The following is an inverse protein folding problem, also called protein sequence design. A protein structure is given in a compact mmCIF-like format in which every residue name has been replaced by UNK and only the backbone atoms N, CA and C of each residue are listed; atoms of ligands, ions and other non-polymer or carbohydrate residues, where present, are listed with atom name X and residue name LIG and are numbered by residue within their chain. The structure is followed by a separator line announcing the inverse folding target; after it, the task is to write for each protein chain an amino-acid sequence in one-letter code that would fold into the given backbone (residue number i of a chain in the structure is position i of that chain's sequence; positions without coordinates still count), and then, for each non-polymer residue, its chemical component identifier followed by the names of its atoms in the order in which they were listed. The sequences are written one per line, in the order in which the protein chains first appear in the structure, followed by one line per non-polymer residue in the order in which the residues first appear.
data_IF_995292738213
#
_entry.id   IF_995292738213
#
_cell.length_a   1.000
_cell.length_b   1.000
_cell.length_c   1.000
_cell.angle_alpha   90.00
_cell.angle_beta   90.00
_cell.angle_gamma   90.00
#
_symmetry.space_group_name_H-M   'P 1'
#
loop_
_entity.id
_entity.type
_entity.pdbx_description
1 polymer ?
#
# COMPACT_ATOMS: atom_id res chain seq x y z
N UNK A 1 -22.71 -33.73 22.39
CA UNK A 1 -21.36 -32.57 21.83
C UNK A 1 -22.24 -31.48 21.51
N UNK A 2 -22.56 -30.38 22.35
CA UNK A 2 -22.98 -29.04 21.75
C UNK A 2 -22.40 -28.02 20.88
N UNK A 3 -22.59 -28.01 19.77
CA UNK A 3 -21.69 -26.80 18.79
C UNK A 3 -22.10 -25.91 19.73
N UNK A 4 -21.00 -24.74 20.31
CA UNK A 4 -21.04 -23.71 20.68
C UNK A 4 -21.14 -23.10 18.81
N UNK A 5 -22.19 -22.71 18.85
CA UNK A 5 -22.52 -21.50 17.75
C UNK A 5 -21.62 -20.53 17.97
N UNK A 6 -20.42 -20.12 17.75
CA UNK A 6 -19.81 -19.00 18.04
C UNK A 6 -21.41 -17.85 17.51
N UNK A 7 -22.02 -16.64 18.84
CA UNK A 7 -22.67 -15.98 18.41
C UNK A 7 -22.21 -14.73 18.25
N UNK A 8 -21.57 -14.58 17.82
CA UNK A 8 -20.50 -12.69 17.32
C UNK A 8 -20.93 -12.57 15.98
N UNK A 9 -20.71 -11.26 15.54
CA UNK A 9 -20.74 -10.59 14.53
C UNK A 9 -20.43 -11.49 13.30
N UNK A 10 -20.67 -11.29 12.29
CA UNK A 10 -20.56 -12.22 11.52
C UNK A 10 -18.77 -11.46 10.59
N UNK A 11 -17.94 -11.51 10.91
CA UNK A 11 -16.80 -11.32 10.43
C UNK A 11 -17.07 -10.14 9.21
N UNK A 12 -17.43 -10.56 8.15
CA UNK A 12 -18.03 -9.85 6.66
C UNK A 12 -18.79 -8.83 6.36
N UNK A 13 -19.97 -8.48 8.18
CA UNK A 13 -21.07 -8.04 7.95
C UNK A 13 -20.43 -6.33 8.33
N UNK A 14 -21.18 -5.44 7.62
CA UNK A 14 -20.90 -4.34 7.77
C UNK A 14 -21.09 -4.01 9.56
N UNK A 15 -20.48 -2.95 10.04
CA UNK A 15 -20.41 -2.92 11.21
C UNK A 15 -21.52 -1.34 11.64
N UNK A 16 -21.82 -1.00 12.53
CA UNK A 16 -22.56 0.53 12.46
C UNK A 16 -21.41 1.33 13.26
N UNK A 17 -20.43 1.11 13.69
CA UNK A 17 -19.90 1.42 14.64
C UNK A 17 -18.16 0.52 15.52
N UNK A 18 -17.75 1.25 15.33
CA UNK A 18 -16.47 0.83 16.70
C UNK A 18 -15.78 1.17 17.73
N UNK A 19 -15.25 0.90 18.56
CA UNK A 19 -15.29 1.61 19.49
C UNK A 19 -13.44 1.26 20.47
N UNK A 20 -12.83 2.33 20.16
CA UNK A 20 -11.35 2.49 20.45
C UNK A 20 -11.24 2.83 22.08
N UNK A 21 -11.50 2.32 22.99
CA UNK A 21 -11.28 2.77 24.55
C UNK A 21 -9.64 2.73 25.15
N UNK A 22 -9.54 3.92 25.12
CA UNK A 22 -7.97 4.27 25.71
C UNK A 22 -8.17 3.94 27.03
N UNK A 23 -6.81 3.63 27.79
CA UNK A 23 -6.52 3.80 29.24
C UNK A 23 -4.64 4.18 29.25
N UNK A 24 -4.50 5.46 28.95
CA UNK A 24 -2.96 6.47 29.00
C UNK A 24 -2.17 5.38 29.81
N UNK A 25 -2.61 5.82 31.41
CA UNK A 25 -2.39 5.12 32.54
C UNK A 25 -1.47 3.46 32.17
N UNK A 26 -2.23 2.67 31.46
CA UNK A 26 -1.78 1.70 31.57
C UNK A 26 -1.25 1.25 30.64
N UNK A 27 -1.13 1.93 29.20
CA UNK A 27 -0.24 2.04 28.41
C UNK A 27 -1.26 0.96 27.35
N UNK A 28 -2.54 0.75 27.70
CA UNK A 28 -3.50 -0.45 27.15
C UNK A 28 -4.81 0.49 26.10
N UNK A 29 -5.10 -0.26 25.46
CA UNK A 29 -6.44 -0.06 24.83
C UNK A 29 -7.70 -1.24 24.59
N UNK A 30 -8.69 -1.18 24.40
CA UNK A 30 -9.67 -2.21 24.09
C UNK A 30 -10.27 -1.48 22.59
N UNK A 31 -10.71 -2.45 22.14
CA UNK A 31 -11.75 -2.46 20.55
C UNK A 31 -13.02 -2.81 20.98
N UNK A 32 -13.98 -2.53 20.71
CA UNK A 32 -15.11 -3.18 21.10
C UNK A 32 -15.95 -3.14 19.09
N UNK A 33 -16.71 -3.63 18.73
CA UNK A 33 -17.18 -3.63 17.23
C UNK A 33 -18.65 -3.86 17.84
N UNK A 34 -19.19 -3.23 16.68
CA UNK A 34 -20.85 -3.19 16.91
C UNK A 34 -21.68 -3.16 15.73
N UNK A 35 -23.01 -4.17 15.21
CA UNK A 35 -23.69 -4.61 14.75
C UNK A 35 -25.18 -5.34 14.90
N UNK A 36 -25.59 -5.32 13.98
CA UNK A 36 -27.23 -5.91 14.46
C UNK A 36 -27.51 -5.94 15.85
N UNK A 37 -27.35 -4.89 16.49
CA UNK A 37 -27.49 -4.71 17.66
C UNK A 37 -26.90 -5.26 18.62
N UNK A 38 -26.06 -6.41 18.03
CA UNK A 38 -24.92 -7.16 19.43
C UNK A 38 -23.43 -6.21 19.35
N UNK A 39 -22.94 -6.15 20.81
CA UNK A 39 -21.53 -5.98 20.90
C UNK A 39 -20.56 -6.87 21.59
N UNK A 40 -19.58 -6.64 20.22
CA UNK A 40 -18.15 -7.79 20.50
C UNK A 40 -16.82 -7.06 20.80
N UNK A 41 -16.75 -7.82 21.57
CA UNK A 41 -14.93 -7.17 21.87
C UNK A 41 -13.98 -7.75 20.75
N UNK A 42 -13.59 -6.99 20.44
CA UNK A 42 -12.54 -7.34 19.41
C UNK A 42 -11.22 -7.70 19.79
N UNK A 43 -10.58 -6.56 20.46
CA UNK A 43 -9.23 -6.50 20.60
C UNK A 43 -8.62 -6.11 21.76
N UNK A 44 -7.58 -6.52 22.16
CA UNK A 44 -6.49 -5.39 23.54
C UNK A 44 -5.63 -5.32 22.69
N UNK A 45 -4.72 -4.56 23.29
CA UNK A 45 -3.41 -4.34 22.75
C UNK A 45 -2.92 -3.03 23.85
N UNK A 46 -1.56 -2.85 23.17
CA UNK A 46 -0.98 -1.56 23.77
C UNK A 46 -0.60 -0.52 23.18
N UNK A 47 -1.16 0.37 23.41
CA UNK A 47 -1.51 1.94 23.43
C UNK A 47 -0.78 2.25 22.59
N UNK A 48 0.80 2.41 22.66
CA UNK A 48 1.84 2.89 21.82
C UNK A 48 1.96 2.29 20.39
N UNK A 49 1.40 1.30 20.39
CA UNK A 49 1.07 0.99 19.22
C UNK A 49 0.06 1.42 18.31
N UNK A 50 -1.11 1.95 18.44
CA UNK A 50 -1.88 2.28 17.61
C UNK A 50 -1.63 3.85 17.51
N UNK A 51 -0.80 4.61 18.42
CA UNK A 51 -0.35 6.19 18.29
C UNK A 51 -0.07 6.61 17.31
N UNK A 52 1.07 5.98 16.71
CA UNK A 52 1.35 6.37 15.33
C UNK A 52 0.36 6.64 14.35
N UNK A 53 -0.92 5.72 14.13
CA UNK A 53 -1.74 5.04 12.86
C UNK A 53 -3.10 5.44 12.95
N UNK A 54 -3.41 6.47 14.56
CA UNK A 54 -4.39 6.77 14.42
C UNK A 54 -4.77 8.29 14.96
N UNK A 55 -4.64 9.14 14.28
CA UNK A 55 -3.98 10.80 15.25
C UNK A 55 -4.89 11.32 15.91
N UNK A 56 -6.59 10.62 15.84
CA UNK A 56 -7.64 10.73 17.01
C UNK A 56 -7.14 9.97 18.27
N UNK A 57 -6.80 8.85 18.22
CA UNK A 57 -6.51 8.56 19.14
C UNK A 57 -5.12 9.07 19.84
N UNK A 58 -4.14 9.73 19.09
CA UNK A 58 -3.07 9.95 19.54
C UNK A 58 -3.36 11.87 20.47
N UNK A 59 -4.58 12.21 19.82
CA UNK A 59 -5.01 13.26 20.57
C UNK A 59 -5.76 13.08 21.76
N UNK A 60 -5.90 11.99 22.28
CA UNK A 60 -7.34 11.65 23.52
C UNK A 60 -6.17 11.30 24.06
N UNK A 61 -4.66 10.45 24.02
CA UNK A 61 -3.78 10.24 24.67
C UNK A 61 -2.97 11.29 25.28
N UNK A 62 -2.44 12.26 24.31
CA UNK A 62 -2.21 13.21 24.83
C UNK A 62 -3.17 13.63 26.07
N UNK A 63 -4.57 13.90 26.68
CA UNK A 63 -5.34 14.54 27.71
C UNK A 63 -4.59 13.67 28.65
N UNK A 64 -4.07 12.58 28.69
CA UNK A 64 -3.87 11.54 30.27
C UNK A 64 -4.92 11.19 31.25
N UNK A 65 -5.71 11.42 29.88
CA UNK A 65 -7.38 10.60 30.38
C UNK A 65 -8.03 9.30 29.91
N UNK A 66 -8.58 8.41 30.87
CA UNK A 66 -8.90 7.07 30.05
C UNK A 66 -10.15 7.76 29.49
N UNK A 67 -10.38 7.82 27.68
CA UNK A 67 -11.17 8.46 26.63
C UNK A 67 -11.70 7.00 25.63
N UNK A 68 -13.31 7.35 25.07
CA UNK A 68 -13.23 6.72 24.03
C UNK A 68 -13.41 7.07 23.02
N UNK A 69 -13.00 6.69 21.76
CA UNK A 69 -12.87 7.14 20.43
C UNK A 69 -13.73 6.04 19.48
N UNK A 70 -14.97 6.82 18.86
CA UNK A 70 -15.89 6.16 17.91
C UNK A 70 -15.22 6.27 16.77
N UNK A 71 -15.25 4.84 15.71
CA UNK A 71 -14.72 4.75 14.51
C UNK A 71 -15.99 4.14 14.19
N UNK A 72 -16.76 5.36 12.98
CA UNK A 72 -18.15 5.47 12.54
C UNK A 72 -17.66 5.44 11.04
N UNK A 73 -18.42 5.36 10.18
CA UNK A 73 -18.54 5.76 8.56
C UNK A 73 -19.87 6.63 8.86
N UNK A 74 -19.85 8.09 8.33
CA UNK A 74 -20.71 9.12 8.47
C UNK A 74 -21.05 9.57 6.88
N UNK A 75 -22.35 10.00 6.35
CA UNK A 75 -22.44 10.36 5.67
C UNK A 75 -23.12 9.51 4.35
N UNK A 76 -23.26 9.34 2.92
CA UNK A 76 -23.21 8.64 1.88
C UNK A 76 -22.38 7.10 1.96
N UNK A 77 -21.15 7.12 3.01
CA UNK A 77 -21.42 6.07 2.99
C UNK A 77 -21.10 4.94 4.09
N UNK A 78 -22.49 5.19 4.96
CA UNK A 78 -22.87 4.46 6.03
C UNK A 78 -23.32 3.58 5.77
N UNK A 79 -23.08 2.40 4.65
CA UNK A 79 -23.33 0.91 4.40
C UNK A 79 -22.09 0.47 3.72
N UNK A 80 -20.83 1.55 3.89
CA UNK A 80 -19.54 1.02 3.55
C UNK A 80 -19.00 -0.50 3.51
N UNK A 81 -19.10 -1.34 2.32
CA UNK A 81 -18.41 -2.62 2.53
C UNK A 81 -17.08 -2.93 3.12
N UNK A 82 -16.40 -2.11 2.93
CA UNK A 82 -14.62 -2.06 4.23
C UNK A 82 -15.00 -1.94 5.31
N UNK A 83 -15.92 -1.34 5.52
CA UNK A 83 -16.02 -1.27 7.28
C UNK A 83 -16.64 -2.26 7.89
N UNK A 84 -15.91 -3.48 8.24
CA UNK A 84 -16.27 -4.69 8.83
C UNK A 84 -15.41 -5.42 9.83
N UNK A 85 -15.67 -6.18 10.88
CA UNK A 85 -15.16 -6.74 12.03
C UNK A 85 -13.70 -7.33 11.16
N UNK A 86 -13.38 -8.24 9.71
CA UNK A 86 -12.62 -8.54 9.15
C UNK A 86 -11.48 -7.52 9.05
N UNK A 87 -12.28 -6.31 8.69
CA UNK A 87 -11.30 -5.44 8.04
C UNK A 87 -10.33 -4.79 9.27
N UNK A 88 -11.01 -4.31 10.06
CA UNK A 88 -11.08 -3.94 11.67
C UNK A 88 -9.77 -4.87 12.18
N UNK A 89 -9.76 -6.02 12.29
CA UNK A 89 -9.38 -7.06 12.82
C UNK A 89 -7.87 -7.02 12.17
N UNK A 90 -7.67 -7.06 11.33
CA UNK A 90 -6.54 -7.23 9.63
C UNK A 90 -5.61 -5.53 9.84
N UNK A 91 -6.33 -4.44 9.93
CA UNK A 91 -5.87 -3.18 10.33
C UNK A 91 -4.97 -3.03 11.80
N UNK A 92 -5.54 -4.13 12.96
CA UNK A 92 -4.90 -4.42 13.98
C UNK A 92 -3.73 -4.74 13.62
N UNK A 93 -3.69 -6.39 13.14
CA UNK A 93 -2.29 -7.16 12.93
C UNK A 93 -1.41 -6.27 12.35
N UNK A 94 -1.48 -5.41 11.38
CA UNK A 94 -0.58 -4.23 10.94
C UNK A 94 -0.22 -3.28 11.64
N UNK A 95 -1.11 -3.05 12.06
CA UNK A 95 -0.71 -1.51 13.71
C UNK A 95 -0.06 -1.93 14.95
N UNK A 96 -0.12 -3.20 14.82
CA UNK A 96 0.80 -3.83 16.13
C UNK A 96 1.70 -4.57 15.90
N UNK A 97 2.50 -4.64 15.18
CA UNK A 97 3.49 -5.46 14.16
C UNK A 97 4.66 -4.37 13.36
N UNK A 98 5.33 -3.77 14.50
CA UNK A 98 6.32 -2.79 14.21
C UNK A 98 7.00 -3.44 12.58
N UNK A 99 7.53 -4.31 12.68
CA UNK A 99 8.40 -5.36 11.91
C UNK A 99 7.81 -5.75 9.96
N UNK A 100 6.33 -5.63 10.09
CA UNK A 100 5.30 -5.87 9.32
C UNK A 100 5.42 -4.40 8.87
N UNK A 101 5.48 -3.39 9.62
CA UNK A 101 4.97 -1.99 9.32
C UNK A 101 6.35 -1.29 8.84
N UNK A 102 7.60 -1.77 8.91
CA UNK A 102 9.03 -1.74 8.67
C UNK A 102 8.82 -2.36 6.65
N UNK A 103 8.54 -3.70 7.03
CA UNK A 103 8.73 -4.69 5.51
C UNK A 103 7.80 -4.35 5.03
N UNK A 104 6.80 -4.11 4.89
CA UNK A 104 5.65 -2.62 3.93
C UNK A 104 6.52 -1.14 3.50
N UNK A 105 6.84 -0.89 4.10
CA UNK A 105 7.25 0.38 3.78
C UNK A 105 8.46 0.31 2.89
N UNK A 106 9.18 -0.72 3.20
CA UNK A 106 10.26 -1.32 2.47
C UNK A 106 10.12 -1.46 1.55
N UNK A 107 9.35 -2.45 0.61
CA UNK A 107 8.80 -2.95 -0.32
C UNK A 107 7.86 -2.55 -1.07
N UNK A 108 7.18 -1.08 -1.06
CA UNK A 108 6.54 0.24 -1.10
C UNK A 108 7.02 1.42 -1.38
N UNK A 109 8.26 1.05 -1.02
CA UNK A 109 9.49 1.91 -1.27
C UNK A 109 10.46 1.78 -2.27
N UNK A 110 10.46 0.11 -2.56
CA UNK A 110 11.57 -0.11 -4.05
C UNK A 110 10.46 -0.35 -5.02
N UNK A 111 9.34 -0.66 -4.94
CA UNK A 111 8.35 -1.10 -6.21
C UNK A 111 8.09 0.89 -6.81
N UNK A 112 7.81 1.37 -5.92
CA UNK A 112 7.95 3.22 -6.17
C UNK A 112 9.52 3.34 -7.14
N UNK A 113 10.59 3.06 -6.60
CA UNK A 113 11.37 3.83 -7.34
C UNK A 113 11.46 2.58 -8.53
N UNK A 114 11.45 1.59 -8.73
CA UNK A 114 11.07 0.32 -10.05
C UNK A 114 10.15 1.13 -11.17
N UNK A 115 8.68 1.23 -10.46
CA UNK A 115 8.01 2.17 -11.29
C UNK A 115 8.15 3.49 -11.65
N UNK A 116 8.90 4.13 -11.12
CA UNK A 116 9.40 5.86 -11.30
C UNK A 116 10.44 5.63 -12.71
N UNK A 117 11.21 4.32 -12.09
CA UNK A 117 12.38 4.05 -13.50
C UNK A 117 11.97 3.07 -14.85
N UNK A 118 11.28 2.87 -14.56
CA UNK A 118 10.21 1.94 -15.53
C UNK A 118 9.57 3.02 -16.89
N UNK A 119 8.59 4.00 -15.96
CA UNK A 119 8.06 4.83 -16.56
C UNK A 119 8.90 5.83 -17.39
N UNK A 120 10.26 6.50 -16.80
CA UNK A 120 11.47 7.12 -17.41
C UNK A 120 11.86 6.45 -18.18
N UNK A 121 12.19 5.27 -18.10
CA UNK A 121 12.41 4.09 -19.48
C UNK A 121 11.95 3.97 -20.74
N UNK A 122 10.73 3.69 -20.36
CA UNK A 122 9.44 3.48 -21.63
C UNK A 122 9.40 5.11 -22.60
N UNK A 123 9.36 6.36 -21.27
CA UNK A 123 9.16 7.42 -22.30
C UNK A 123 10.37 7.74 -23.00
N UNK A 124 11.78 7.40 -22.91
CA UNK A 124 13.13 7.59 -23.48
C UNK A 124 13.04 6.70 -25.23
N UNK A 125 11.83 5.70 -24.71
CA UNK A 125 11.93 4.16 -25.99
C UNK A 125 11.08 5.27 -27.06
N UNK A 126 9.52 6.04 -26.23
CA UNK A 126 8.64 6.55 -27.59
C UNK A 126 9.19 7.44 -28.33
N UNK A 127 10.45 8.26 -27.84
CA UNK A 127 11.01 9.72 -28.52
C UNK A 127 11.91 9.45 -29.59
N UNK A 128 12.63 7.99 -29.76
CA UNK A 128 13.63 7.31 -30.42
C UNK A 128 13.10 7.49 -32.07
N UNK A 129 11.56 7.55 -32.42
CA UNK A 129 10.71 6.73 -33.70
C UNK A 129 10.63 8.09 -34.50
N UNK A 130 10.78 9.87 -34.10
CA UNK A 130 9.97 10.53 -34.66
C UNK A 130 11.06 11.08 -36.01
N UNK A 131 12.45 10.97 -36.13
CA UNK A 131 13.10 11.32 -37.11
C UNK A 131 13.45 10.70 -38.54
N UNK A 132 13.08 10.02 -39.44
CA UNK A 132 13.07 9.82 -40.08
C UNK A 132 11.96 9.64 -41.40
N UNK A 133 11.41 11.00 -41.41
CA UNK A 133 10.73 11.06 -43.21
C UNK A 133 10.80 12.88 -43.77
N UNK A 134 11.99 12.94 -44.69
CA UNK A 134 11.57 13.40 -45.84
C UNK A 134 12.79 13.38 -46.35
N UNK A 135 12.76 12.45 -47.65
CA UNK A 135 12.81 12.07 -48.78
C UNK A 135 13.27 13.35 -49.49
N UNK A 136 14.34 13.31 -50.07
CA UNK A 136 15.12 14.75 -50.99
C UNK A 136 15.87 14.33 -51.79
N UNK A 137 16.31 13.82 -53.01
CA UNK A 137 17.23 13.33 -53.70
C UNK A 137 18.33 15.11 -54.00
N UNK A 138 19.50 15.10 -54.38
CA UNK A 138 20.42 15.38 -54.83
C UNK A 138 21.94 15.14 -55.08
N UNK A 139 22.36 15.08 -56.38
CA UNK A 139 23.43 14.12 -56.40
C UNK A 139 24.96 15.34 -55.85
N UNK A 140 26.07 14.53 -55.86
CA UNK A 140 27.67 15.39 -56.19
C UNK A 140 28.56 15.45 -55.25
N UNK A 141 29.66 15.18 -55.64
CA UNK A 141 30.65 15.56 -55.21
C UNK A 141 31.85 15.61 -54.39
N UNK A 142 32.88 14.14 -53.82
CA UNK A 142 34.28 13.96 -53.57
C UNK A 142 34.68 15.30 -52.77
N UNK A 143 35.11 15.16 -51.48
CA UNK A 143 36.86 14.84 -51.18
C UNK A 143 36.57 15.37 -49.74
N UNK A 144 37.67 14.44 -49.08
CA UNK A 144 39.13 14.77 -48.00
C UNK A 144 38.82 14.87 -46.57
N UNK A 145 38.58 14.21 -45.49
CA UNK A 145 39.20 14.54 -44.24
C UNK A 145 39.39 16.01 -43.38
N UNK A 146 38.73 15.77 -42.31
CA UNK A 146 39.83 16.31 -41.32
C UNK A 146 38.86 15.86 -39.59
N UNK A 147 39.38 15.19 -38.96
CA UNK A 147 39.56 14.65 -37.82
C UNK A 147 38.30 16.64 -36.85
N UNK A 148 37.08 15.76 -36.31
CA UNK A 148 36.25 16.53 -35.42
C UNK A 148 36.08 15.36 -33.99
N UNK A 149 37.29 15.35 -33.17
CA UNK A 149 37.00 14.87 -32.26
C UNK A 149 36.16 15.32 -31.13
N UNK A 150 34.80 14.93 -32.03
CA UNK A 150 33.91 15.31 -30.92
C UNK A 150 33.16 14.31 -29.90
N UNK A 151 33.65 14.66 -28.28
CA UNK A 151 33.19 14.32 -27.42
C UNK A 151 32.77 13.10 -27.02
N UNK A 152 32.93 11.82 -26.93
CA UNK A 152 32.23 10.89 -26.61
C UNK A 152 32.27 10.93 -25.40
N UNK A 153 31.21 11.84 -24.87
CA UNK A 153 30.01 11.47 -23.90
C UNK A 153 29.28 10.28 -24.26
N UNK A 154 29.89 9.02 -23.79
CA UNK A 154 29.29 7.67 -24.24
C UNK A 154 27.31 8.08 -23.58
N UNK A 155 26.51 8.64 -24.54
CA UNK A 155 25.25 7.97 -24.88
C UNK A 155 25.16 6.47 -24.70
N UNK A 156 25.44 5.82 -24.05
CA UNK A 156 25.40 4.43 -24.18
C UNK A 156 23.90 4.24 -24.33
N UNK A 157 23.55 4.23 -25.42
CA UNK A 157 23.15 3.54 -26.60
C UNK A 157 22.80 1.91 -26.04
N UNK A 158 21.65 1.69 -25.35
CA UNK A 158 21.22 0.45 -24.84
C UNK A 158 20.85 -0.09 -26.55
N UNK A 159 21.40 -1.25 -26.66
CA UNK A 159 20.64 -2.16 -27.85
C UNK A 159 19.27 -2.41 -27.55
N UNK A 160 17.95 -2.23 -28.51
CA UNK A 160 16.88 -3.09 -28.06
C UNK A 160 16.25 -4.04 -27.51
N UNK A 161 17.75 -4.93 -27.64
CA UNK A 161 17.46 -6.24 -26.84
C UNK A 161 17.98 -5.76 -25.12
N UNK A 162 19.27 -5.36 -25.00
CA UNK A 162 19.42 -5.14 -23.71
C UNK A 162 18.31 -4.30 -22.89
N UNK A 163 17.61 -3.22 -23.80
CA UNK A 163 16.25 -2.61 -23.25
C UNK A 163 15.58 -3.31 -23.12
N UNK A 164 14.90 -4.06 -23.69
CA UNK A 164 13.63 -5.16 -23.66
C UNK A 164 14.16 -6.13 -22.40
N UNK A 165 15.53 -6.55 -22.22
CA UNK A 165 15.78 -7.21 -21.19
C UNK A 165 15.74 -6.59 -19.76
N UNK A 166 15.98 -5.14 -19.60
CA UNK A 166 16.10 -4.67 -18.53
C UNK A 166 14.51 -4.46 -17.76
N UNK A 167 13.91 -4.08 -18.75
CA UNK A 167 11.77 -3.79 -18.55
C UNK A 167 11.43 -5.14 -17.99
N UNK A 168 11.89 -6.67 -18.96
CA UNK A 168 11.30 -7.96 -18.64
C UNK A 168 12.31 -8.04 -16.91
N UNK A 169 13.46 -7.81 -16.22
CA UNK A 169 13.73 -7.73 -15.13
C UNK A 169 12.95 -7.01 -14.37
N UNK A 170 12.80 -5.69 -14.10
CA UNK A 170 12.12 -4.77 -13.31
C UNK A 170 10.90 -5.24 -13.44
N UNK A 171 10.27 -5.59 -14.41
CA UNK A 171 8.51 -6.57 -14.00
C UNK A 171 8.62 -7.66 -13.07
N UNK A 172 9.76 -8.55 -13.45
CA UNK A 172 10.23 -9.45 -12.21
C UNK A 172 10.03 -9.35 -11.21
N UNK A 173 11.18 -8.28 -11.22
CA UNK A 173 11.34 -7.90 -9.21
C UNK A 173 10.20 -7.16 -8.77
N UNK A 174 9.08 -6.61 -9.80
CA UNK A 174 7.96 -5.87 -9.16
C UNK A 174 7.55 -7.14 -8.52
N UNK A 175 6.93 -8.19 -9.48
CA UNK A 175 6.17 -9.36 -9.31
C UNK A 175 6.86 -10.21 -7.71
N UNK A 176 8.56 -10.22 -7.89
CA UNK A 176 8.74 -10.79 -6.75
C UNK A 176 7.98 -9.66 -5.93
N UNK A 177 8.58 -8.35 -5.61
CA UNK A 177 8.14 -7.79 -4.32
C UNK A 177 6.21 -7.44 -3.77
N UNK A 178 5.54 -7.46 -4.92
CA UNK A 178 4.20 -7.51 -4.96
C UNK A 178 3.78 -9.05 -4.34
N UNK A 179 4.56 -9.76 -4.34
CA UNK A 179 4.58 -11.78 -3.98
C UNK A 179 4.72 -11.52 -2.40
N UNK A 180 6.17 -11.30 -2.25
CA UNK A 180 6.53 -11.00 -1.20
C UNK A 180 5.60 -10.33 0.02
N UNK A 181 5.46 -8.72 -0.39
CA UNK A 181 3.99 -8.33 0.47
C UNK A 181 3.17 -9.19 0.92
N UNK A 182 2.22 -9.96 -0.22
CA UNK A 182 1.34 -10.44 -0.11
C UNK A 182 1.67 -11.52 1.10
N UNK A 183 2.80 -12.14 0.47
CA UNK A 183 3.25 -13.44 2.13
C UNK A 183 3.24 -12.90 2.74
N UNK A 184 4.08 -12.01 3.20
CA UNK A 184 4.49 -11.01 4.80
C UNK A 184 2.84 -10.64 5.50
N UNK A 185 1.85 -10.35 4.06
CA UNK A 185 0.41 -9.87 4.96
C UNK A 185 -0.06 -11.21 5.30
N UNK A 186 0.02 -11.84 4.34
CA UNK A 186 -1.07 -13.77 4.55
C UNK A 186 -0.41 -14.17 6.19
N UNK A 187 1.00 -14.18 6.18
CA UNK A 187 1.17 -14.98 7.48
C UNK A 187 0.76 -13.74 9.13
N UNK A 188 0.71 -12.57 8.55
CA UNK A 188 0.28 -11.89 9.70
C UNK A 188 -1.35 -12.07 10.19
N UNK A 189 -1.95 -12.01 8.81
CA UNK A 189 -3.16 -12.35 9.27
C UNK A 189 -3.81 -13.87 9.17
N UNK A 190 -2.83 -14.88 9.07
CA UNK A 190 -3.04 -16.36 9.61
C UNK A 190 -4.14 -16.75 8.35
N UNK A 191 -4.29 -15.84 7.08
CA UNK A 191 -4.85 -16.59 6.39
C UNK A 191 -4.81 -15.47 4.86
N UNK A 192 -4.86 -16.66 3.80
CA UNK A 192 -4.89 -15.43 1.96
C UNK A 192 -5.57 -14.14 2.34
N UNK A 193 -5.25 -13.59 2.20
CA UNK A 193 -5.68 -12.06 1.42
C UNK A 193 -6.24 -12.00 0.02
N UNK A 194 -7.20 -11.60 -0.12
CA UNK A 194 -7.84 -11.50 -1.46
C UNK A 194 -7.47 -9.75 -1.57
N UNK A 195 -7.50 -9.61 -3.29
CA UNK A 195 -7.46 -8.30 -3.73
C UNK A 195 -8.35 -7.09 -3.71
N UNK A 196 -9.61 -7.83 -3.17
CA UNK A 196 -10.58 -7.02 -2.39
C UNK A 196 -10.48 -6.28 -1.15
N UNK A 197 -10.00 -6.97 0.02
CA UNK A 197 -9.61 -7.25 1.19
C UNK A 197 -8.60 -5.98 1.53
N UNK A 198 -7.38 -6.17 0.53
CA UNK A 198 -6.46 -5.31 -0.13
C UNK A 198 -6.85 -3.95 0.07
N UNK A 199 -7.81 -3.64 -1.05
CA UNK A 199 -8.71 -2.60 -1.18
C UNK A 199 -9.46 -1.71 0.00
N UNK A 200 -10.00 -3.21 0.77
CA UNK A 200 -11.02 -2.35 2.05
C UNK A 200 -10.36 -1.64 3.01
N UNK A 201 -8.78 -2.85 3.33
CA UNK A 201 -7.94 -1.88 4.34
C UNK A 201 -7.43 -0.47 3.57
N UNK A 202 -7.05 -0.21 2.20
CA UNK A 202 -6.78 0.76 1.87
C UNK A 202 -7.91 2.01 2.14
N UNK A 203 -9.06 1.88 1.97
CA UNK A 203 -10.03 2.79 2.05
C UNK A 203 -9.99 2.89 3.50
N UNK A 204 -10.51 1.96 4.68
CA UNK A 204 -10.77 1.87 5.69
C UNK A 204 -8.96 2.94 6.23
N UNK A 205 -8.07 2.75 5.96
CA UNK A 205 -6.71 3.68 6.00
C UNK A 205 -6.76 5.02 5.63
N UNK A 206 -7.32 5.14 4.21
CA UNK A 206 -7.52 6.36 4.07
C UNK A 206 -8.78 6.79 4.71
N UNK A 207 -9.51 6.42 4.88
CA UNK A 207 -11.26 6.94 5.93
C UNK A 207 -11.21 7.86 7.38
N UNK A 208 -9.71 6.77 8.07
CA UNK A 208 -9.62 7.03 9.71
C UNK A 208 -8.18 7.81 9.52
N UNK A 209 -7.76 8.21 8.62
CA UNK A 209 -6.70 8.93 8.34
C UNK A 209 -4.98 8.21 9.13
N UNK A 210 -5.48 6.67 8.66
CA UNK A 210 -4.09 5.91 9.02
C UNK A 210 -2.92 5.82 7.63
N UNK A 211 -2.71 6.62 7.32
CA UNK A 211 -1.96 6.87 5.90
C UNK A 211 -0.27 6.15 5.85
N UNK A 212 -0.32 5.77 7.20
CA UNK A 212 1.47 4.92 7.31
C UNK A 212 1.12 3.53 6.88
N UNK A 213 -0.21 3.30 7.41
CA UNK A 213 -0.03 1.69 6.93
C UNK A 213 -1.10 1.09 5.81
N UNK A 214 -1.01 2.42 5.00
CA UNK A 214 -1.36 2.22 3.73
C UNK A 214 -0.86 1.83 2.83
N UNK A 215 -1.52 0.02 2.38
CA UNK A 215 -0.56 -0.81 1.61
C UNK A 215 -0.94 -0.31 -0.24
N UNK A 216 -0.63 0.62 -0.44
CA UNK A 216 -0.91 0.81 -1.98
C UNK A 216 0.53 0.01 -2.96
N UNK A 217 -0.07 -1.06 -3.70
CA UNK A 217 0.74 -1.53 -4.78
C UNK A 217 0.53 0.10 -6.32
N UNK A 218 1.44 0.81 -5.78
CA UNK A 218 1.27 2.18 -7.22
C UNK A 218 1.28 0.92 -7.88
N UNK A 219 1.54 1.55 -9.24
CA UNK A 219 1.01 0.45 -10.71
C UNK A 219 1.53 0.01 -11.36
#
# INVERSE_FOLDING_TARGET
MVLMMDSGIDPDASLDYATIQIFPTKNRYEIFVCGDDEVEKLAVGQLEQLLPHLPEVHKLYAKGTNAIFKLQVTGELGNAPWFTKSTLNRFLKIASSVDLVNTSKTIEGEISQLEEVRKFHLSLSAQGHEDHSKRGETDGHDSIETESTVKAEAKVALSDSSRNELLRAMDLRLTALKTELATALNHAFGAACSSEEITYLVEFCDYFGATDLKIEPKG
#
